data_IF_671862662972
#
_entry.id   IF_671862662972
#
_cell.length_a   1.000
_cell.length_b   1.000
_cell.length_c   1.000
_cell.angle_alpha   90.00
_cell.angle_beta   90.00
_cell.angle_gamma   90.00
#
_symmetry.space_group_name_H-M   'P 1'
#
loop_
_entity.id
_entity.type
_entity.pdbx_description
1 polymer ?
#
# COMPACT_ATOMS: atom_id res chain seq x y z
N UNK A 1 -51.14 -14.27 8.38
CA UNK A 1 -50.85 -12.94 9.61
C UNK A 1 -50.03 -12.28 9.83
N UNK A 2 -48.85 -12.29 9.05
CA UNK A 2 -48.16 -10.57 9.28
C UNK A 2 -48.45 -10.35 8.35
N UNK A 3 -49.06 -10.55 7.46
CA UNK A 3 -49.33 -9.26 5.98
C UNK A 3 -50.41 -8.02 6.67
N UNK A 4 -51.48 -8.67 7.04
CA UNK A 4 -52.39 -7.74 7.77
C UNK A 4 -51.88 -7.24 8.78
N UNK A 5 -50.90 -7.21 9.15
CA UNK A 5 -50.43 -6.09 10.20
C UNK A 5 -49.57 -5.21 9.47
N UNK A 6 -48.83 -5.96 9.02
CA UNK A 6 -47.71 -5.09 8.28
C UNK A 6 -48.71 -3.90 7.08
N UNK A 7 -49.68 -4.33 6.50
CA UNK A 7 -50.31 -3.28 5.99
C UNK A 7 -51.04 -1.96 7.21
N UNK A 8 -51.82 -2.94 8.17
CA UNK A 8 -52.06 -1.98 9.05
C UNK A 8 -50.86 -0.76 9.56
N UNK A 9 -49.88 -1.38 9.38
CA UNK A 9 -49.01 -0.40 10.22
C UNK A 9 -48.40 0.98 8.91
N UNK A 10 -48.48 0.38 7.74
CA UNK A 10 -48.13 1.14 6.53
C UNK A 10 -49.49 2.08 6.52
N UNK A 11 -50.39 1.57 6.66
CA UNK A 11 -51.87 2.55 6.55
C UNK A 11 -52.26 3.59 7.89
N UNK A 12 -51.63 3.14 8.95
CA UNK A 12 -51.80 3.16 10.35
C UNK A 12 -53.29 2.81 10.97
N UNK A 13 -53.08 2.76 12.07
CA UNK A 13 -54.34 2.60 13.20
C UNK A 13 -54.57 3.48 14.09
N UNK A 14 -55.37 3.19 15.24
CA UNK A 14 -55.85 4.24 16.24
C UNK A 14 -55.57 3.09 17.34
N UNK A 15 -55.64 3.05 18.21
CA UNK A 15 -56.10 2.63 19.89
C UNK A 15 -57.19 3.20 20.02
N UNK A 16 -58.17 2.78 20.31
CA UNK A 16 -59.74 3.34 20.63
C UNK A 16 -60.03 2.96 22.42
N UNK A 17 -60.80 4.06 23.02
CA UNK A 17 -61.32 2.92 24.06
C UNK A 17 -62.92 3.93 24.26
N UNK A 18 -63.65 2.31 24.28
CA UNK A 18 -64.74 2.42 24.09
C UNK A 18 -65.38 2.39 25.37
N UNK A 19 -66.45 3.42 25.69
CA UNK A 19 -66.64 3.33 27.19
C UNK A 19 -68.63 3.40 27.02
N UNK A 20 -69.56 2.32 27.44
CA UNK A 20 -71.19 2.77 27.29
C UNK A 20 -71.32 0.96 27.54
N UNK A 21 -72.07 1.31 28.22
CA UNK A 21 -73.34 0.14 28.87
C UNK A 21 -73.71 -1.45 28.00
N UNK A 22 -73.15 -1.29 26.45
CA UNK A 22 -73.63 -1.94 25.20
C UNK A 22 -72.76 -2.40 24.49
N UNK A 23 -71.31 -2.29 25.00
CA UNK A 23 -70.35 -2.41 24.37
C UNK A 23 -70.40 -3.29 23.17
N UNK A 24 -71.02 -4.28 23.77
CA UNK A 24 -71.02 -5.56 23.13
C UNK A 24 -72.00 -5.20 21.85
N UNK A 25 -72.76 -4.56 21.92
CA UNK A 25 -73.91 -3.88 20.65
C UNK A 25 -73.00 -3.06 19.41
N UNK A 26 -71.86 -2.51 20.17
CA UNK A 26 -71.04 -1.47 19.19
C UNK A 26 -70.16 -2.81 18.26
N UNK A 27 -69.88 -3.85 19.06
CA UNK A 27 -68.89 -5.23 18.89
C UNK A 27 -69.71 -5.43 17.31
N UNK A 28 -70.54 -6.00 17.73
CA UNK A 28 -71.71 -6.23 16.73
C UNK A 28 -72.17 -5.43 15.29
N UNK A 29 -72.40 -4.49 15.58
CA UNK A 29 -72.72 -3.54 14.56
C UNK A 29 -71.55 -3.22 13.61
N UNK A 30 -69.69 -3.02 14.23
CA UNK A 30 -68.87 -2.93 13.64
C UNK A 30 -68.45 -4.38 12.91
N UNK A 31 -68.89 -5.73 13.09
CA UNK A 31 -68.50 -6.72 12.49
C UNK A 31 -69.08 -6.91 11.55
N UNK A 32 -70.67 -6.31 11.41
CA UNK A 32 -71.84 -6.70 10.14
C UNK A 32 -71.49 -5.57 9.16
N UNK A 33 -71.00 -4.50 9.77
CA UNK A 33 -70.48 -3.09 8.66
C UNK A 33 -68.68 -3.36 8.17
N UNK A 34 -68.54 -4.75 8.27
CA UNK A 34 -67.04 -5.42 7.70
C UNK A 34 -66.03 -4.10 8.38
N UNK A 35 -65.81 -4.13 9.92
CA UNK A 35 -65.14 -2.84 10.43
C UNK A 35 -64.37 -4.14 11.42
N UNK A 36 -62.91 -4.31 10.84
CA UNK A 36 -62.12 -5.07 11.37
C UNK A 36 -61.31 -4.44 12.73
N UNK A 37 -62.21 -4.80 13.83
CA UNK A 37 -61.32 -4.84 15.20
C UNK A 37 -60.29 -5.95 15.43
N UNK A 38 -59.21 -5.61 16.27
CA UNK A 38 -58.31 -6.48 16.35
C UNK A 38 -57.73 -5.87 17.74
N UNK A 39 -57.08 -7.14 18.64
CA UNK A 39 -56.64 -6.77 20.04
C UNK A 39 -57.66 -6.03 20.98
N UNK A 40 -58.25 -6.61 20.91
CA UNK A 40 -59.57 -6.16 21.98
C UNK A 40 -59.37 -6.60 23.28
N UNK A 41 -59.41 -5.92 24.32
CA UNK A 41 -59.34 -6.17 25.75
C UNK A 41 -60.21 -5.55 26.32
N UNK A 42 -61.11 -5.93 27.32
CA UNK A 42 -62.25 -5.25 28.21
C UNK A 42 -61.47 -5.08 29.57
N UNK A 43 -61.15 -3.64 29.66
CA UNK A 43 -60.70 -2.95 30.87
C UNK A 43 -61.99 -3.56 32.40
N UNK A 44 -63.05 -2.76 32.22
CA UNK A 44 -64.36 -2.98 32.63
C UNK A 44 -65.44 -3.51 32.55
N UNK A 45 -66.01 -3.73 33.30
CA UNK A 45 -68.19 -3.73 32.52
C UNK A 45 -67.84 -3.41 31.25
N UNK A 46 -68.07 -1.58 31.65
CA UNK A 46 -68.27 -0.63 30.76
C UNK A 46 -67.49 0.10 29.85
N UNK A 47 -65.92 -0.70 29.66
CA UNK A 47 -64.95 -0.40 29.44
C UNK A 47 -63.67 -1.63 28.17
N UNK A 48 -64.00 -1.11 27.30
CA UNK A 48 -63.18 -1.92 26.21
C UNK A 48 -62.07 -0.79 25.48
N UNK A 49 -60.93 -2.07 25.01
CA UNK A 49 -59.89 -1.19 24.11
C UNK A 49 -59.87 -1.93 23.18
N UNK A 50 -59.94 -1.29 21.70
CA UNK A 50 -59.45 -1.83 20.54
C UNK A 50 -58.75 -0.96 19.56
N UNK A 51 -58.22 -1.69 18.65
CA UNK A 51 -57.35 -0.82 17.52
C UNK A 51 -58.16 -1.28 16.65
N UNK A 52 -57.84 -0.21 15.46
CA UNK A 52 -59.15 0.28 14.16
C UNK A 52 -58.37 0.90 13.41
N UNK A 53 -58.52 0.39 11.96
CA UNK A 53 -57.98 0.92 10.79
C UNK A 53 -58.28 2.92 10.83
N UNK A 54 -57.69 3.73 10.46
CA UNK A 54 -57.93 5.17 10.35
C UNK A 54 -59.37 5.47 9.08
N UNK A 55 -59.48 4.64 8.63
CA UNK A 55 -60.03 4.49 7.37
C UNK A 55 -61.62 4.22 8.45
N UNK A 56 -61.45 2.92 8.91
CA UNK A 56 -62.31 2.55 9.37
C UNK A 56 -63.33 3.19 10.75
N UNK A 57 -61.86 3.97 11.53
CA UNK A 57 -62.50 4.73 12.82
C UNK A 57 -63.61 6.16 12.31
N UNK A 58 -63.71 6.57 10.93
CA UNK A 58 -64.73 7.54 11.12
C UNK A 58 -66.17 6.52 10.98
N UNK A 59 -66.08 5.38 10.47
CA UNK A 59 -67.04 4.90 9.95
C UNK A 59 -67.74 4.13 11.80
N UNK A 60 -66.66 3.71 12.23
CA UNK A 60 -66.97 2.99 13.70
C UNK A 60 -67.79 4.35 14.62
N UNK A 61 -67.28 5.38 14.37
CA UNK A 61 -67.26 6.59 14.90
C UNK A 61 -68.86 6.55 14.84
N UNK A 62 -69.65 7.10 13.53
CA UNK A 62 -70.93 7.24 13.12
C UNK A 62 -71.87 5.95 13.86
N UNK A 63 -71.46 4.58 13.98
CA UNK A 63 -71.96 3.46 14.44
C UNK A 63 -71.93 3.54 16.02
N UNK A 64 -70.99 3.89 17.03
CA UNK A 64 -70.89 4.19 18.00
C UNK A 64 -71.93 4.88 18.61
N UNK A 65 -72.66 6.46 17.91
CA UNK A 65 -73.30 7.15 18.50
C UNK A 65 -75.07 6.20 18.48
N UNK A 66 -75.30 5.63 17.32
CA UNK A 66 -76.16 4.35 17.25
C UNK A 66 -76.25 3.61 18.14
N UNK A 67 -75.26 2.84 18.64
CA UNK A 67 -75.07 1.98 19.69
C UNK A 67 -75.07 3.01 20.97
N UNK A 68 -75.41 4.18 21.24
CA UNK A 68 -75.40 4.86 22.39
C UNK A 68 -74.03 4.79 23.20
N UNK A 69 -72.34 4.17 22.77
CA UNK A 69 -71.67 4.10 23.35
C UNK A 69 -70.66 5.74 23.17
N UNK A 70 -69.43 5.92 23.68
CA UNK A 70 -68.62 6.70 23.47
C UNK A 70 -67.39 6.02 23.13
N UNK A 71 -66.43 6.71 22.33
CA UNK A 71 -65.54 6.16 21.67
C UNK A 71 -64.58 7.68 21.59
N UNK A 72 -63.61 7.11 22.55
CA UNK A 72 -62.42 7.82 22.72
C UNK A 72 -60.85 7.50 22.19
N UNK A 73 -60.19 8.37 21.48
CA UNK A 73 -58.66 8.26 20.98
C UNK A 73 -57.73 8.29 21.91
N UNK A 74 -56.65 6.76 22.08
CA UNK A 74 -56.17 7.15 23.14
C UNK A 74 -54.78 7.15 22.47
N UNK A 75 -54.34 6.64 21.28
CA UNK A 75 -53.15 6.80 20.72
C UNK A 75 -53.28 6.49 19.11
N UNK A 76 -52.63 7.18 18.71
CA UNK A 76 -52.33 7.01 16.86
C UNK A 76 -50.95 6.35 16.89
N UNK A 77 -51.24 5.41 15.65
CA UNK A 77 -49.44 4.39 15.33
C UNK A 77 -49.46 4.30 14.10
N UNK A 78 -49.25 4.51 13.69
CA UNK A 78 -48.10 4.06 12.04
C UNK A 78 -47.49 5.00 11.31
N UNK A 79 -47.19 4.40 10.30
CA UNK A 79 -45.74 5.53 9.37
C UNK A 79 -46.55 6.43 8.85
N UNK A 80 -48.51 6.42 8.75
CA UNK A 80 -49.30 7.71 7.73
C UNK A 80 -49.10 9.08 8.90
N UNK A 81 -49.28 8.63 9.91
CA UNK A 81 -48.97 9.54 10.74
C UNK A 81 -47.64 10.80 11.05
N UNK A 82 -46.78 9.28 10.61
CA UNK A 82 -45.27 10.60 10.61
C UNK A 82 -44.95 10.74 9.17
N UNK A 83 -45.19 10.36 8.30
CA UNK A 83 -45.58 10.83 6.88
C UNK A 83 -46.14 12.22 6.77
N UNK A 84 -47.88 12.19 7.29
CA UNK A 84 -48.40 12.94 7.19
C UNK A 84 -47.68 14.93 8.01
N UNK A 85 -47.04 14.37 9.47
CA UNK A 85 -46.26 14.97 9.85
C UNK A 85 -45.38 15.60 9.27
N UNK A 86 -44.43 15.05 8.28
CA UNK A 86 -43.33 14.98 7.68
C UNK A 86 -43.81 15.81 6.55
N UNK A 87 -45.21 15.78 5.74
CA UNK A 87 -45.59 16.62 4.44
C UNK A 87 -45.40 17.93 4.67
N UNK A 88 -46.37 18.08 6.24
CA UNK A 88 -46.07 19.50 6.60
C UNK A 88 -45.19 19.94 6.44
N UNK A 89 -43.61 19.63 6.73
CA UNK A 89 -42.39 20.35 6.84
C UNK A 89 -41.77 20.25 5.21
N UNK A 90 -42.42 20.39 3.58
CA UNK A 90 -42.07 20.34 2.46
C UNK A 90 -40.40 20.36 2.59
N UNK A 91 -39.90 21.33 3.40
CA UNK A 91 -38.42 21.42 3.22
C UNK A 91 -37.94 20.36 3.50
N UNK A 92 -38.23 19.41 4.66
CA UNK A 92 -37.12 18.19 4.62
C UNK A 92 -37.34 17.38 4.08
N UNK A 93 -38.00 17.27 3.19
CA UNK A 93 -38.89 15.95 2.29
C UNK A 93 -37.94 16.68 0.86
N UNK A 94 -37.67 17.74 0.37
CA UNK A 94 -36.82 18.43 -0.74
C UNK A 94 -35.40 17.78 0.13
N UNK A 95 -35.16 18.96 1.07
CA UNK A 95 -33.84 18.41 1.37
C UNK A 95 -33.33 17.00 1.94
N UNK A 96 -34.28 16.02 1.81
CA UNK A 96 -33.86 14.87 1.49
C UNK A 96 -33.86 14.04 0.42
N UNK A 97 -34.40 14.40 -0.67
CA UNK A 97 -34.12 14.21 -1.80
C UNK A 97 -32.81 14.94 -2.91
N UNK A 98 -32.64 15.87 -2.17
CA UNK A 98 -31.75 16.95 -2.99
C UNK A 98 -30.65 15.92 -2.22
N UNK A 99 -30.51 16.23 -1.12
CA UNK A 99 -29.18 14.92 -0.06
C UNK A 99 -28.96 13.73 -1.35
N UNK A 100 -30.00 12.98 -1.21
CA UNK A 100 -30.05 11.36 -1.64
C UNK A 100 -29.66 11.94 -3.41
N UNK A 101 -29.87 13.04 -3.93
CA UNK A 101 -29.19 13.09 -5.53
C UNK A 101 -27.95 13.74 -5.62
N UNK A 102 -27.61 14.28 -4.17
CA UNK A 102 -25.78 14.41 -4.17
C UNK A 102 -24.98 13.67 -4.14
N UNK A 103 -25.57 12.86 -2.94
CA UNK A 103 -24.55 11.21 -2.84
C UNK A 103 -24.35 10.61 -4.26
N UNK A 104 -25.56 10.38 -4.87
CA UNK A 104 -25.59 9.91 -6.30
C UNK A 104 -24.44 10.48 -7.07
N UNK A 105 -24.73 12.04 -7.17
CA UNK A 105 -23.59 12.47 -7.64
C UNK A 105 -22.62 12.60 -7.35
N UNK A 106 -22.12 12.63 -6.31
CA UNK A 106 -20.55 12.47 -5.86
C UNK A 106 -20.30 11.03 -6.12
N UNK A 107 -20.99 9.72 -6.10
CA UNK A 107 -20.96 8.48 -6.10
C UNK A 107 -20.38 8.48 -7.66
N UNK A 108 -20.86 9.43 -8.40
CA UNK A 108 -20.59 9.35 -10.04
C UNK A 108 -19.19 9.92 -10.17
N UNK A 109 -18.63 10.49 -9.36
CA UNK A 109 -17.04 10.79 -9.54
C UNK A 109 -15.74 9.41 -9.07
N UNK A 110 -14.52 9.99 -9.96
CA UNK A 110 -13.47 8.70 -8.92
C UNK A 110 -13.31 9.71 -7.93
N UNK A 111 -13.81 9.22 -6.74
CA UNK A 111 -12.46 9.63 -5.56
C UNK A 111 -11.15 9.23 -5.32
N UNK A 112 -10.85 7.61 -5.98
CA UNK A 112 -9.64 6.84 -5.35
C UNK A 112 -9.25 6.51 -6.48
N UNK A 113 -7.87 6.24 -7.22
CA UNK A 113 -7.16 5.72 -7.94
C UNK A 113 -6.03 4.72 -7.06
N UNK A 114 -6.79 3.14 -7.43
CA UNK A 114 -5.43 2.32 -6.59
C UNK A 114 -4.61 1.83 -8.11
N UNK A 115 -3.53 1.28 -8.00
CA UNK A 115 -2.86 0.73 -8.96
C UNK A 115 -2.02 -0.39 -8.20
N UNK A 116 -2.12 -1.53 -8.82
CA UNK A 116 -1.32 -2.94 -8.00
C UNK A 116 -0.64 -3.18 -8.78
N UNK A 117 0.33 -3.47 -8.19
CA UNK A 117 2.00 -4.01 -8.96
C UNK A 117 3.04 -4.04 -8.07
N UNK A 118 3.71 -5.13 -8.94
CA UNK A 118 4.77 -5.75 -7.36
C UNK A 118 6.11 -4.58 -7.51
N UNK A 119 6.24 -4.04 -8.81
CA UNK A 119 7.10 -2.46 -9.31
C UNK A 119 6.70 -0.94 -8.57
N UNK A 120 7.08 -0.73 -7.52
CA UNK A 120 6.88 0.58 -6.84
C UNK A 120 7.38 1.56 -7.93
N UNK A 121 8.05 1.58 -8.46
CA UNK A 121 8.49 2.76 -9.50
C UNK A 121 7.13 2.99 -10.57
N UNK A 122 6.81 1.20 -10.97
CA UNK A 122 6.11 1.39 -12.52
C UNK A 122 4.58 2.16 -11.93
N UNK A 123 4.30 1.71 -10.84
CA UNK A 123 3.01 2.34 -10.03
C UNK A 123 3.07 3.83 -10.24
N UNK A 124 4.27 4.63 -9.57
CA UNK A 124 4.31 5.87 -9.77
C UNK A 124 4.33 6.63 -10.98
N UNK A 125 5.29 6.13 -12.13
CA UNK A 125 4.98 6.29 -13.75
C UNK A 125 3.59 6.30 -14.21
N UNK A 126 2.74 5.26 -13.54
CA UNK A 126 1.25 5.22 -14.63
C UNK A 126 0.42 5.84 -13.93
N UNK A 127 0.57 6.13 -12.35
CA UNK A 127 -0.05 7.23 -11.79
C UNK A 127 -0.21 8.43 -12.40
N UNK A 128 1.50 9.14 -12.66
CA UNK A 128 1.18 9.93 -13.81
C UNK A 128 0.78 10.31 -14.69
N UNK A 129 0.70 9.25 -15.64
CA UNK A 129 0.64 9.28 -16.69
C UNK A 129 -1.03 9.32 -16.84
N UNK A 130 -1.41 8.61 -16.36
CA UNK A 130 -3.24 8.27 -16.33
C UNK A 130 -3.84 9.52 -15.99
N UNK A 131 -2.88 10.44 -15.08
CA UNK A 131 -3.47 11.87 -14.61
C UNK A 131 -3.13 12.77 -15.61
N UNK A 132 -1.89 12.69 -16.48
CA UNK A 132 -1.80 13.72 -17.94
C UNK A 132 -2.81 13.41 -18.64
N UNK A 133 -3.70 11.66 -18.85
CA UNK A 133 -4.12 11.53 -20.03
C UNK A 133 -5.69 11.52 -19.28
N UNK A 134 -5.73 12.14 -18.39
CA UNK A 134 -7.30 12.53 -17.95
C UNK A 134 -7.79 12.04 -16.98
N UNK A 135 -7.29 10.86 -16.15
CA UNK A 135 -7.93 9.80 -15.32
C UNK A 135 -7.28 9.83 -14.30
N UNK A 136 -7.98 11.09 -13.48
CA UNK A 136 -7.73 11.88 -12.06
C UNK A 136 -8.33 11.49 -10.90
N UNK A 137 -8.28 11.45 -9.60
CA UNK A 137 -9.28 11.84 -8.92
C UNK A 137 -9.91 13.30 -9.30
N UNK A 138 -11.63 12.74 -9.18
CA UNK A 138 -12.48 13.88 -9.62
C UNK A 138 -12.73 13.46 -11.10
N UNK A 139 -12.16 12.64 -12.08
CA UNK A 139 -12.80 12.41 -13.06
C UNK A 139 -14.52 11.37 -13.15
N UNK A 140 -15.55 11.60 -13.80
CA UNK A 140 -16.62 11.47 -13.68
C UNK A 140 -16.41 9.92 -14.30
N UNK A 141 -17.19 8.87 -13.97
CA UNK A 141 -17.13 7.48 -14.30
C UNK A 141 -17.24 7.29 -15.29
N UNK A 142 -18.56 7.62 -15.82
CA UNK A 142 -19.14 7.37 -17.32
C UNK A 142 -18.28 7.75 -18.31
N UNK A 143 -17.52 8.78 -18.22
CA UNK A 143 -16.53 9.26 -19.45
C UNK A 143 -15.24 8.77 -19.83
N UNK A 144 -15.08 7.60 -18.72
CA UNK A 144 -13.81 7.13 -18.47
C UNK A 144 -13.97 5.61 -19.91
N UNK A 145 -13.03 5.42 -21.00
CA UNK A 145 -13.01 4.22 -21.45
C UNK A 145 -11.69 3.78 -21.74
N UNK A 146 -12.27 2.56 -20.77
CA UNK A 146 -10.86 1.70 -19.98
C UNK A 146 -10.40 1.34 -21.25
N UNK A 147 -10.64 1.21 -22.30
CA UNK A 147 -9.42 0.15 -23.24
C UNK A 147 -8.67 1.50 -24.28
N UNK A 148 -9.46 2.55 -24.37
CA UNK A 148 -8.48 3.82 -24.57
C UNK A 148 -7.27 3.74 -23.43
N UNK A 149 -7.18 3.70 -22.50
CA UNK A 149 -6.26 3.93 -21.46
C UNK A 149 -5.34 2.42 -21.77
N UNK A 150 -5.74 1.40 -21.62
CA UNK A 150 -5.42 0.07 -21.41
C UNK A 150 -4.41 0.40 -22.74
N UNK A 151 -4.92 0.47 -24.08
CA UNK A 151 -4.13 0.58 -25.37
C UNK A 151 -2.91 1.51 -25.02
N UNK A 152 -2.74 2.67 -24.19
CA UNK A 152 -2.20 3.91 -24.02
C UNK A 152 -0.94 3.31 -23.00
N UNK A 153 -1.27 2.56 -21.88
CA UNK A 153 -0.55 1.53 -21.24
C UNK A 153 0.28 0.98 -22.08
N UNK A 154 -0.08 -0.27 -22.75
CA UNK A 154 0.54 -1.13 -23.27
C UNK A 154 1.34 -0.07 -24.62
N UNK A 155 0.88 0.85 -25.23
CA UNK A 155 2.02 1.69 -26.33
C UNK A 155 3.20 2.54 -25.64
N UNK A 156 3.04 2.71 -23.87
CA UNK A 156 3.88 3.54 -23.53
C UNK A 156 5.36 2.36 -22.63
N UNK A 157 4.49 1.69 -22.41
CA UNK A 157 5.05 0.11 -21.28
C UNK A 157 5.45 -1.05 -21.61
N UNK A 158 6.30 -1.10 -23.04
CA UNK A 158 6.67 -2.29 -23.58
C UNK A 158 7.07 -3.48 -22.77
N UNK A 159 6.82 -3.29 -21.41
CA UNK A 159 7.66 -4.26 -20.12
C UNK A 159 6.29 -5.30 -19.94
N UNK A 160 5.28 -4.45 -20.04
CA UNK A 160 3.81 -5.01 -19.57
C UNK A 160 3.12 -5.80 -19.81
N UNK A 161 2.95 -7.13 -19.35
CA UNK A 161 2.30 -7.93 -19.61
C UNK A 161 1.37 -8.39 -19.89
N UNK A 162 0.56 -7.70 -18.86
CA UNK A 162 -0.84 -7.96 -18.26
C UNK A 162 -1.32 -6.52 -17.42
N UNK A 163 -2.22 -5.97 -18.37
CA UNK A 163 -3.09 -4.54 -17.81
C UNK A 163 -4.56 -4.56 -17.78
N UNK A 164 -5.08 -4.64 -16.56
CA UNK A 164 -6.87 -4.60 -16.58
C UNK A 164 -7.20 -3.37 -15.19
N UNK A 165 -8.47 -2.08 -15.98
CA UNK A 165 -8.97 -1.55 -15.29
C UNK A 165 -10.21 -1.86 -14.79
N UNK A 166 -10.69 -2.10 -13.81
CA UNK A 166 -11.97 -2.42 -13.09
C UNK A 166 -12.17 -0.61 -12.72
N UNK A 167 -13.43 -0.83 -12.66
CA UNK A 167 -14.51 0.76 -11.54
C UNK A 167 -15.19 0.15 -10.39
N UNK A 168 -14.55 -0.55 -9.16
CA UNK A 168 -15.42 -0.51 -8.51
C UNK A 168 -16.14 0.84 -7.41
N UNK A 169 -17.64 1.16 -7.71
CA UNK A 169 -18.25 2.09 -6.95
C UNK A 169 -17.10 3.47 -7.53
N UNK A 170 -16.92 4.09 -6.25
CA UNK A 170 -16.10 5.66 -6.88
C UNK A 170 -14.19 5.33 -6.75
N UNK A 171 -13.92 4.24 -6.89
CA UNK A 171 -12.26 3.47 -6.70
C UNK A 171 -12.49 3.01 -8.25
N UNK A 172 -11.22 3.60 -8.70
CA UNK A 172 -10.59 2.97 -9.76
C UNK A 172 -9.11 1.98 -9.64
N UNK A 173 -9.26 0.77 -10.05
CA UNK A 173 -8.13 -0.25 -9.79
C UNK A 173 -7.45 -0.63 -10.62
N UNK A 174 -6.40 -0.39 -11.01
CA UNK A 174 -5.80 -0.77 -12.31
C UNK A 174 -4.40 -1.58 -11.74
N UNK A 175 -5.21 -3.17 -12.14
CA UNK A 175 -3.39 -3.67 -12.04
C UNK A 175 -2.64 -3.75 -13.42
N UNK A 176 -1.38 -4.25 -12.77
CA UNK A 176 -0.04 -4.12 -14.08
C UNK A 176 0.74 -5.16 -13.49
N UNK A 177 1.21 -6.24 -14.63
CA UNK A 177 1.96 -7.45 -14.87
C UNK A 177 3.02 -7.12 -14.94
N UNK A 178 4.42 -7.35 -14.75
CA UNK A 178 5.48 -6.70 -15.40
C UNK A 178 5.86 -8.05 -16.55
N UNK A 179 6.53 -8.17 -17.45
CA UNK A 179 6.95 -9.33 -18.60
C UNK A 179 8.08 -9.25 -17.47
N UNK A 180 8.18 -10.94 -17.31
CA UNK A 180 9.53 -11.81 -16.98
C UNK A 180 10.22 -11.59 -17.93
N UNK A 181 11.54 -11.09 -17.87
CA UNK A 181 12.71 -11.37 -18.88
C UNK A 181 12.58 -12.36 -19.72
N UNK A 182 12.32 -12.69 -20.41
CA UNK A 182 12.84 -13.94 -21.48
C UNK A 182 14.13 -14.55 -21.17
N UNK A 183 14.14 -16.20 -20.82
CA UNK A 183 15.55 -16.72 -20.61
C UNK A 183 16.66 -16.21 -21.98
N UNK A 184 17.50 -15.36 -21.30
CA UNK A 184 18.51 -14.52 -22.12
C UNK A 184 18.95 -15.98 -23.03
N UNK A 185 18.62 -15.92 -24.15
CA UNK A 185 18.73 -16.43 -25.71
C UNK A 185 20.46 -16.28 -25.48
N UNK A 186 21.19 -17.19 -25.17
CA UNK A 186 22.60 -17.18 -24.94
C UNK A 186 23.17 -17.12 -26.33
N UNK A 187 23.66 -15.36 -25.91
CA UNK A 187 24.33 -15.17 -27.45
C UNK A 187 25.41 -16.38 -27.75
N UNK A 188 25.13 -16.74 -29.02
CA UNK A 188 26.20 -18.10 -29.23
C UNK A 188 27.45 -17.33 -29.59
N UNK A 189 28.24 -16.04 -28.60
CA UNK A 189 29.20 -15.38 -29.52
C UNK A 189 30.21 -16.29 -28.38
N UNK A 190 31.52 -16.72 -29.49
CA UNK A 190 31.83 -17.59 -28.74
C UNK A 190 32.98 -16.63 -27.64
N UNK A 191 33.28 -17.00 -26.40
CA UNK A 191 33.51 -16.69 -25.21
C UNK A 191 34.52 -17.68 -24.37
N UNK A 192 35.21 -16.98 -23.59
CA UNK A 192 35.99 -17.65 -22.51
C UNK A 192 35.31 -17.16 -21.15
N UNK A 193 35.37 -17.55 -19.95
CA UNK A 193 35.07 -17.89 -18.58
C UNK A 193 36.99 -17.13 -17.95
N UNK A 194 36.66 -16.35 -17.89
CA UNK A 194 38.06 -15.65 -16.92
C UNK A 194 37.42 -15.54 -15.41
N UNK A 195 38.47 -15.33 -14.41
CA UNK A 195 38.25 -15.01 -13.25
C UNK A 195 38.17 -13.29 -12.92
N UNK A 196 37.21 -13.18 -12.52
CA UNK A 196 36.58 -11.79 -12.12
C UNK A 196 37.45 -11.32 -10.69
N UNK A 197 37.99 -11.97 -9.95
CA UNK A 197 38.73 -11.82 -8.89
C UNK A 197 40.17 -12.39 -8.30
N UNK A 198 40.98 -12.69 -7.56
CA UNK A 198 42.02 -13.46 -6.80
C UNK A 198 41.31 -14.46 -6.33
N UNK A 199 42.16 -15.48 -6.34
CA UNK A 199 41.45 -16.86 -5.38
C UNK A 199 42.27 -17.85 -5.72
N UNK A 200 41.69 -19.07 -5.13
CA UNK A 200 42.30 -20.29 -4.69
C UNK A 200 40.79 -21.04 -5.31
N UNK A 201 41.10 -21.79 -6.68
CA UNK A 201 40.18 -22.69 -6.92
C UNK A 201 39.86 -23.78 -5.95
N UNK A 202 38.78 -23.89 -5.48
CA UNK A 202 38.22 -25.48 -4.90
C UNK A 202 37.59 -26.25 -5.78
N UNK A 203 36.31 -25.72 -6.70
CA UNK A 203 35.57 -26.60 -7.66
C UNK A 203 35.55 -26.25 -8.58
N UNK A 204 35.65 -26.86 -10.17
CA UNK A 204 35.12 -26.21 -11.45
C UNK A 204 34.28 -27.61 -11.98
N UNK A 205 33.31 -27.07 -12.34
CA UNK A 205 32.02 -27.46 -13.54
C UNK A 205 32.54 -27.12 -14.81
N UNK A 206 32.63 -27.34 -16.01
CA UNK A 206 32.21 -27.08 -17.23
C UNK A 206 31.49 -27.64 -17.78
N UNK A 207 30.81 -26.83 -18.22
CA UNK A 207 29.60 -27.36 -18.80
C UNK A 207 29.58 -27.03 -20.49
N UNK A 208 30.45 -26.51 -21.29
CA UNK A 208 30.75 -26.01 -22.27
C UNK A 208 31.90 -25.33 -22.26
N UNK A 209 33.33 -25.92 -22.96
CA UNK A 209 34.65 -25.20 -23.31
C UNK A 209 35.67 -26.14 -22.32
N UNK A 210 36.67 -25.87 -22.18
CA UNK A 210 37.95 -27.11 -22.25
C UNK A 210 38.51 -26.05 -20.63
N UNK A 211 38.50 -26.32 -19.17
CA UNK A 211 39.21 -26.27 -18.09
C UNK A 211 40.83 -25.86 -18.26
N UNK A 212 41.14 -24.43 -18.04
CA UNK A 212 42.36 -24.69 -18.21
C UNK A 212 43.41 -24.61 -16.95
N UNK A 213 42.20 -24.52 -15.76
CA UNK A 213 43.06 -24.69 -14.93
C UNK A 213 42.26 -25.36 -13.75
N UNK A 214 42.55 -26.04 -12.69
CA UNK A 214 42.75 -26.90 -11.45
C UNK A 214 42.04 -27.01 -10.30
N UNK A 215 41.42 -27.68 -9.15
CA UNK A 215 41.05 -27.39 -8.20
C UNK A 215 42.79 -27.17 -7.62
N UNK A 216 42.69 -26.30 -6.63
CA UNK A 216 43.85 -25.94 -5.71
C UNK A 216 44.97 -24.90 -6.31
N UNK A 217 44.32 -24.50 -7.79
CA UNK A 217 45.14 -23.28 -8.36
C UNK A 217 45.03 -21.57 -7.94
N UNK A 218 46.49 -20.98 -7.43
CA UNK A 218 45.56 -19.78 -7.86
C UNK A 218 45.40 -18.89 -9.21
N UNK A 219 44.81 -18.05 -8.88
CA UNK A 219 44.79 -17.62 -10.19
C UNK A 219 44.41 -16.03 -9.76
N UNK A 220 44.58 -15.58 -10.97
CA UNK A 220 44.65 -13.54 -10.31
C UNK A 220 43.16 -13.55 -11.39
N UNK A 221 42.96 -11.94 -10.91
CA UNK A 221 41.61 -11.32 -11.98
C UNK A 221 41.78 -11.37 -13.34
N UNK A 222 41.52 -11.47 -14.07
CA UNK A 222 41.58 -11.60 -15.76
C UNK A 222 42.07 -13.06 -16.10
N UNK A 223 42.56 -13.81 -15.41
CA UNK A 223 43.12 -15.05 -15.68
C UNK A 223 42.09 -16.44 -16.50
N UNK A 224 42.07 -16.71 -17.81
CA UNK A 224 41.59 -17.50 -18.33
C UNK A 224 40.93 -19.00 -17.49
N UNK A 225 39.88 -19.47 -17.05
CA UNK A 225 39.52 -20.78 -15.94
C UNK A 225 38.83 -21.96 -16.85
N UNK A 226 37.70 -21.00 -17.95
CA UNK A 226 37.78 -22.12 -19.23
C UNK A 226 37.66 -20.92 -20.65
N UNK A 227 38.14 -21.89 -20.98
CA UNK A 227 38.63 -21.28 -23.17
C UNK A 227 37.95 -22.02 -23.51
N UNK A 228 37.13 -21.21 -24.16
CA UNK A 228 35.98 -21.59 -25.54
C UNK A 228 37.01 -21.93 -27.06
N UNK A 229 38.17 -22.01 -26.66
CA UNK A 229 39.10 -22.42 -28.17
C UNK A 229 39.10 -24.21 -27.56
N UNK A 230 38.75 -24.94 -28.35
CA UNK A 230 38.65 -26.50 -27.80
C UNK A 230 39.87 -26.80 -29.32
N UNK A 231 40.90 -27.35 -28.59
CA UNK A 231 41.93 -27.88 -29.93
C UNK A 231 41.31 -29.40 -30.03
N UNK A 232 41.45 -30.37 -31.47
CA UNK A 232 40.72 -31.56 -31.43
C UNK A 232 41.68 -32.04 -32.05
N UNK A 233 43.07 -33.17 -31.41
CA UNK A 233 43.88 -33.68 -32.31
C UNK A 233 43.31 -35.18 -33.12
N UNK A 234 43.11 -34.85 -34.03
CA UNK A 234 42.74 -36.39 -35.08
C UNK A 234 43.69 -36.95 -34.66
N UNK A 235 43.02 -38.54 -34.17
CA UNK A 235 43.61 -39.92 -34.22
C UNK A 235 43.94 -40.58 -35.48
N UNK A 236 44.92 -39.81 -36.15
CA UNK A 236 45.10 -40.08 -37.36
C UNK A 236 46.40 -41.55 -37.48
N UNK A 237 46.13 -42.39 -38.48
CA UNK A 237 47.23 -43.73 -37.50
C UNK A 237 48.45 -43.00 -38.55
N UNK A 238 49.55 -44.15 -38.55
CA UNK A 238 51.09 -43.14 -38.04
C UNK A 238 51.59 -43.31 -39.50
N UNK A 239 50.79 -42.53 -40.29
CA UNK A 239 50.85 -42.50 -42.46
C UNK A 239 50.49 -41.61 -42.53
N UNK A 240 50.56 -40.15 -42.16
CA UNK A 240 50.38 -39.21 -42.68
C UNK A 240 50.60 -37.69 -41.92
N UNK A 241 51.61 -37.09 -42.48
CA UNK A 241 52.59 -35.88 -41.57
C UNK A 241 51.69 -35.00 -41.84
N UNK A 242 50.24 -34.66 -41.37
CA UNK A 242 49.47 -33.31 -41.33
C UNK A 242 48.70 -32.98 -40.12
N UNK A 243 49.77 -32.66 -38.82
CA UNK A 243 49.48 -32.86 -37.55
C UNK A 243 48.89 -31.23 -37.41
N UNK A 244 47.87 -30.93 -38.23
CA UNK A 244 47.40 -29.64 -37.63
C UNK A 244 46.22 -29.69 -36.16
N UNK A 245 45.92 -29.10 -35.09
CA UNK A 245 45.40 -29.49 -34.46
C UNK A 245 43.96 -28.84 -35.44
N UNK A 246 42.80 -29.33 -35.37
CA UNK A 246 42.00 -28.13 -35.80
C UNK A 246 41.13 -27.57 -34.27
N UNK A 247 40.89 -26.44 -34.33
CA UNK A 247 40.38 -25.19 -33.36
C UNK A 247 38.94 -24.88 -33.40
N UNK A 248 38.05 -25.17 -32.70
CA UNK A 248 37.05 -24.62 -32.84
C UNK A 248 36.04 -23.52 -31.76
N UNK A 249 35.88 -22.61 -32.05
CA UNK A 249 35.16 -21.74 -30.99
C UNK A 249 34.27 -21.98 -30.65
N UNK A 250 33.71 -22.26 -29.22
CA UNK A 250 32.41 -22.07 -28.24
C UNK A 250 32.30 -21.42 -27.45
N UNK A 251 30.63 -21.09 -27.52
CA UNK A 251 30.95 -20.19 -26.01
C UNK A 251 31.02 -21.26 -24.83
N UNK A 252 31.53 -20.73 -23.65
CA UNK A 252 32.37 -21.43 -22.87
C UNK A 252 31.24 -20.92 -21.82
N UNK A 253 30.46 -22.20 -20.42
CA UNK A 253 29.83 -21.99 -20.12
C UNK A 253 30.01 -22.97 -18.85
N UNK A 254 30.05 -22.83 -17.18
CA UNK A 254 30.77 -23.24 -15.88
C UNK A 254 30.43 -22.28 -15.20
N UNK A 255 30.86 -23.24 -13.74
CA UNK A 255 30.82 -22.99 -12.62
C UNK A 255 32.56 -23.31 -12.18
N UNK A 256 33.24 -21.95 -11.89
CA UNK A 256 34.06 -21.81 -11.14
C UNK A 256 34.14 -21.46 -9.69
N UNK A 257 34.12 -22.31 -8.95
CA UNK A 257 34.02 -21.61 -7.40
C UNK A 257 35.45 -21.55 -6.62
N UNK A 258 35.98 -20.38 -6.56
CA UNK A 258 36.76 -20.31 -5.52
C UNK A 258 37.08 -19.77 -3.94
N UNK A 259 38.05 -20.02 -3.40
CA UNK A 259 37.93 -19.36 -2.18
C UNK A 259 38.30 -17.55 -2.17
N UNK A 260 38.17 -16.84 -1.52
CA UNK A 260 38.31 -15.43 -2.03
C UNK A 260 38.75 -14.70 -0.44
N UNK A 261 39.38 -13.74 -0.45
CA UNK A 261 39.28 -13.06 0.86
C UNK A 261 38.92 -11.65 0.45
N UNK A 262 37.56 -11.45 0.69
CA UNK A 262 36.96 -9.79 1.03
C UNK A 262 37.66 -9.44 2.22
N UNK A 263 38.16 -7.92 2.04
CA UNK A 263 38.40 -7.16 3.08
C UNK A 263 37.50 -5.54 3.03
N UNK A 264 37.12 -5.54 4.56
CA UNK A 264 36.36 -4.22 4.74
C UNK A 264 37.20 -3.47 5.42
N UNK A 265 37.05 -2.18 6.13
CA UNK A 265 37.37 -1.07 6.48
C UNK A 265 36.86 -0.16 7.25
N UNK A 266 36.60 0.16 8.09
CA UNK A 266 35.86 1.08 9.41
C UNK A 266 37.15 1.79 10.28
N UNK A 267 36.80 3.29 9.49
CA UNK A 267 37.47 4.34 10.33
C UNK A 267 36.47 4.90 11.51
N UNK A 268 37.03 4.91 13.00
CA UNK A 268 36.19 5.81 14.37
C UNK A 268 37.05 7.12 14.86
N UNK A 269 36.35 7.80 14.57
CA UNK A 269 37.60 9.34 15.35
C UNK A 269 37.53 8.92 16.32
N UNK A 270 37.99 9.25 16.92
CA UNK A 270 38.16 9.41 18.69
C UNK A 270 37.85 10.94 18.67
N UNK A 271 37.59 11.30 18.14
CA UNK A 271 36.96 13.29 18.45
C UNK A 271 35.30 12.89 17.78
N UNK A 272 34.22 12.78 18.70
CA UNK A 272 33.25 12.91 17.26
C UNK A 272 32.39 14.18 18.01
N UNK A 273 31.39 14.56 16.75
CA UNK A 273 30.72 15.90 16.88
C UNK A 273 29.34 15.59 16.89
N UNK A 274 28.89 15.41 17.90
CA UNK A 274 27.08 15.36 18.43
C UNK A 274 26.47 16.43 18.47
N UNK A 275 25.45 16.51 17.83
CA UNK A 275 24.47 17.42 18.08
C UNK A 275 23.82 16.81 19.47
N UNK A 276 23.74 17.80 20.59
CA UNK A 276 22.85 18.54 22.05
C UNK A 276 21.82 18.64 22.27
N UNK A 277 20.65 18.83 22.47
CA UNK A 277 19.52 19.29 22.66
C UNK A 277 20.07 20.48 23.74
N UNK A 278 19.56 21.83 23.57
CA UNK A 278 20.15 22.64 24.52
C UNK A 278 18.64 23.27 25.37
N UNK A 279 17.63 22.63 25.22
CA UNK A 279 16.18 22.69 26.01
C UNK A 279 16.21 23.91 25.70
N UNK A 280 16.59 24.69 24.73
CA UNK A 280 15.99 26.03 24.26
C UNK A 280 14.66 25.53 22.86
N UNK A 281 13.77 25.98 22.71
CA UNK A 281 12.96 26.01 21.85
C UNK A 281 12.26 27.13 21.94
N UNK A 282 11.80 27.50 20.46
CA UNK A 282 11.06 28.49 19.89
C UNK A 282 9.75 28.19 19.19
N UNK A 283 8.41 28.53 18.98
CA UNK A 283 7.18 28.10 18.71
C UNK A 283 7.29 28.98 16.93
N UNK A 284 6.93 28.93 16.00
CA UNK A 284 6.42 29.72 14.97
C UNK A 284 4.98 29.39 14.05
N UNK A 285 4.90 29.89 13.32
CA UNK A 285 3.67 29.57 12.57
C UNK A 285 4.06 29.71 10.94
N UNK A 286 3.95 28.31 10.77
CA UNK A 286 4.24 27.79 9.01
C UNK A 286 2.72 28.13 8.32
N UNK A 287 3.05 29.13 7.26
CA UNK A 287 1.51 28.90 5.90
C UNK A 287 2.44 28.31 4.90
N UNK A 288 1.54 27.24 4.28
CA UNK A 288 1.70 26.62 3.49
C UNK A 288 0.54 26.62 2.57
N UNK A 289 0.67 26.56 0.83
CA UNK A 289 -0.45 26.77 0.01
C UNK A 289 -0.27 25.99 -1.26
N UNK A 290 -0.48 25.21 -0.81
CA UNK A 290 -1.04 23.60 -1.87
C UNK A 290 0.82 22.92 -1.94
N UNK A 291 1.03 22.15 -2.53
CA UNK A 291 2.19 21.01 -2.99
C UNK A 291 3.94 21.78 -3.12
N UNK A 292 3.75 23.05 -3.37
CA UNK A 292 4.86 23.35 -3.18
C UNK A 292 4.81 24.44 -1.47
N UNK A 293 5.68 24.31 -0.74
CA UNK A 293 6.12 24.68 0.30
C UNK A 293 6.65 25.86 0.76
N UNK A 294 5.89 27.05 0.09
CA UNK A 294 6.42 28.53 0.08
C UNK A 294 6.26 28.45 1.39
N UNK A 295 7.71 28.45 2.36
CA UNK A 295 7.59 28.53 3.95
C UNK A 295 7.51 30.32 4.53
N UNK A 296 6.58 30.98 4.27
CA UNK A 296 6.41 32.15 4.55
C UNK A 296 6.56 31.96 6.14
N UNK A 297 7.93 32.34 7.21
CA UNK A 297 8.28 32.23 8.05
C UNK A 297 8.03 33.54 8.77
N UNK A 298 7.17 33.68 9.84
CA UNK A 298 6.80 35.19 10.51
C UNK A 298 7.48 34.96 11.92
N UNK A 299 8.28 35.74 11.58
CA UNK A 299 9.74 35.84 12.58
C UNK A 299 11.25 35.47 12.05
N UNK A 300 12.51 36.03 12.78
CA UNK A 300 13.59 35.36 12.90
C UNK A 300 13.94 34.39 13.69
N UNK A 301 14.38 33.08 13.24
CA UNK A 301 14.87 31.75 14.33
C UNK A 301 16.23 32.26 14.83
N UNK A 302 16.61 32.54 15.94
CA UNK A 302 17.79 32.83 16.65
C UNK A 302 18.79 31.44 16.30
N UNK A 303 18.47 30.33 15.96
CA UNK A 303 19.13 29.33 16.34
C UNK A 303 20.07 28.64 15.37
N UNK A 304 21.36 29.19 15.08
CA UNK A 304 22.29 27.85 14.14
C UNK A 304 22.08 27.15 13.94
N UNK A 305 22.15 25.94 14.85
CA UNK A 305 21.62 24.68 14.16
C UNK A 305 20.52 23.93 15.10
N UNK A 306 19.54 23.77 14.67
CA UNK A 306 18.05 23.51 15.03
C UNK A 306 17.37 21.86 14.93
N UNK A 307 16.50 21.31 15.12
CA UNK A 307 15.95 20.50 14.95
C UNK A 307 14.60 20.87 14.81
N UNK A 308 13.49 20.13 13.68
CA UNK A 308 11.96 20.83 13.91
C UNK A 308 11.42 19.92 13.95
N UNK A 309 10.21 20.39 14.81
CA UNK A 309 9.37 19.43 15.26
C UNK A 309 7.75 20.09 14.86
N UNK A 310 6.70 19.65 13.68
CA UNK A 310 5.40 20.20 13.78
C UNK A 310 4.68 19.51 14.68
N UNK A 311 4.04 20.25 15.29
CA UNK A 311 3.17 19.82 16.41
C UNK A 311 1.95 19.69 16.36
N UNK A 312 1.09 20.62 15.23
CA UNK A 312 0.09 20.83 15.31
C UNK A 312 0.25 20.77 13.49
N UNK A 313 -1.07 20.29 12.77
CA UNK A 313 -0.96 20.55 11.01
C UNK A 313 -2.64 20.58 10.80
N UNK A 314 -3.21 22.37 10.52
CA UNK A 314 -4.40 22.07 10.27
C UNK A 314 -4.66 22.51 8.57
N UNK A 315 -5.10 21.03 7.82
CA UNK A 315 -5.09 21.39 6.60
C UNK A 315 -6.56 21.35 5.82
N UNK A 316 -7.11 23.02 5.90
CA UNK A 316 -7.89 23.45 5.35
C UNK A 316 -8.23 23.16 3.55
N UNK A 317 -9.26 22.71 3.19
CA UNK A 317 -9.33 22.44 1.35
C UNK A 317 -10.29 23.48 1.36
N UNK A 318 -9.36 24.55 0.15
CA UNK A 318 -9.96 25.29 -0.49
C UNK A 318 -10.38 24.88 -1.71
N UNK A 319 -11.26 25.50 -2.37
CA UNK A 319 -11.56 24.78 -3.48
C UNK A 319 -10.55 24.89 -4.97
N UNK A 320 -9.67 25.67 -4.98
CA UNK A 320 -8.50 25.65 -5.61
C UNK A 320 -7.37 25.08 -4.89
N UNK A 321 -7.18 25.24 -3.61
CA UNK A 321 -5.64 24.63 -3.45
C UNK A 321 -5.64 24.23 -1.81
N UNK A 322 -5.25 23.19 -1.64
CA UNK A 322 -5.28 22.98 0.36
C UNK A 322 -4.31 24.43 0.92
N UNK A 323 -5.15 24.65 1.66
CA UNK A 323 -4.27 25.78 2.90
C UNK A 323 -3.68 25.60 3.99
N UNK A 324 -2.54 24.82 3.91
CA UNK A 324 -2.07 24.36 5.68
C UNK A 324 -1.08 25.27 6.60
N UNK A 325 -2.00 25.40 7.96
CA UNK A 325 -1.43 26.13 8.90
C UNK A 325 -0.77 25.33 10.05
N UNK A 326 0.72 25.19 9.89
CA UNK A 326 1.54 24.66 10.85
C UNK A 326 2.24 25.19 11.96
N UNK A 327 1.97 24.46 12.82
CA UNK A 327 2.61 24.93 14.23
C UNK A 327 3.85 24.20 14.07
N UNK A 328 4.87 25.00 14.14
CA UNK A 328 6.50 24.14 14.39
C UNK A 328 7.18 24.50 15.17
N UNK A 329 7.53 23.83 15.95
CA UNK A 329 8.68 23.68 17.17
C UNK A 329 9.61 23.83 16.73
N UNK A 330 10.79 24.72 16.80
CA UNK A 330 12.45 24.82 16.48
C UNK A 330 13.18 24.56 17.65
N UNK A 331 13.90 23.61 17.97
CA UNK A 331 14.69 23.19 19.27
C UNK A 331 16.11 23.45 18.80
N UNK A 332 16.54 24.11 19.31
CA UNK A 332 18.57 24.36 19.28
C UNK A 332 19.51 23.29 20.01
N UNK A 333 20.04 23.07 18.52
CA UNK A 333 21.38 22.18 18.87
C UNK A 333 22.52 22.95 18.71
N UNK A 334 23.41 22.21 19.98
CA UNK A 334 24.54 22.42 20.15
C UNK A 334 25.55 21.39 19.69
N UNK A 335 26.67 21.79 18.79
CA UNK A 335 27.78 20.81 18.64
C UNK A 335 28.43 20.52 19.56
N UNK A 336 28.81 19.40 20.26
CA UNK A 336 29.53 19.05 21.32
C UNK A 336 30.15 18.02 20.50
N UNK A 337 31.88 18.38 21.13
CA UNK A 337 32.46 17.51 20.93
C UNK A 337 32.96 16.46 22.01
N UNK A 338 32.65 15.20 22.12
CA UNK A 338 32.85 13.96 22.87
C UNK A 338 33.94 13.44 22.57
N UNK A 339 35.12 13.09 23.27
CA UNK A 339 36.00 12.12 23.56
C UNK A 339 35.94 11.02 23.45
N UNK A 340 35.92 10.15 22.39
CA UNK A 340 36.04 8.49 23.02
C UNK A 340 37.31 7.83 23.05
N UNK A 341 37.34 7.33 24.35
CA UNK A 341 37.99 6.40 24.93
C UNK A 341 38.85 4.93 23.47
N UNK A 342 39.78 4.80 23.71
CA UNK A 342 40.19 4.22 22.78
C UNK A 342 39.74 2.62 22.39
N UNK A 343 39.39 1.77 24.12
CA UNK A 343 38.39 0.87 23.86
C UNK A 343 36.89 0.99 23.77
N UNK A 344 36.18 2.18 23.97
CA UNK A 344 34.58 2.71 22.81
C UNK A 344 34.76 2.75 21.77
N UNK A 345 35.95 3.10 21.24
CA UNK A 345 36.16 3.37 19.53
C UNK A 345 36.53 1.74 18.94
N UNK A 346 37.02 1.12 19.60
CA UNK A 346 37.46 -0.34 19.23
C UNK A 346 35.89 -1.13 18.95
N UNK A 347 35.19 -0.83 20.50
CA UNK A 347 33.92 -1.47 20.50
C UNK A 347 32.73 -1.09 19.07
N UNK A 348 32.67 0.04 19.06
CA UNK A 348 31.61 0.83 17.82
C UNK A 348 32.80 -0.31 16.75
N UNK A 349 33.69 -0.04 16.62
CA UNK A 349 34.65 -0.49 15.41
C UNK A 349 34.21 -1.94 15.27
N UNK A 350 34.27 -2.50 15.94
CA UNK A 350 33.75 -4.16 16.06
C UNK A 350 32.27 -4.51 16.10
N UNK A 351 31.46 -3.51 16.42
CA UNK A 351 29.94 -3.42 16.19
C UNK A 351 29.54 -3.23 14.58
N UNK A 352 30.12 -1.94 13.97
CA UNK A 352 29.92 -1.33 12.64
C UNK A 352 30.52 -2.85 11.71
N UNK A 353 31.69 -4.00 11.87
CA UNK A 353 32.22 -4.92 11.04
C UNK A 353 31.55 -5.69 11.08
N UNK A 354 30.71 -5.89 12.47
CA UNK A 354 29.57 -6.99 12.68
C UNK A 354 28.31 -6.78 12.10
N UNK A 355 28.18 -5.35 11.79
CA UNK A 355 27.03 -5.70 10.98
C UNK A 355 27.44 -5.54 9.50
N UNK A 356 28.31 -5.14 8.66
CA UNK A 356 28.45 -5.36 7.22
C UNK A 356 28.80 -6.98 7.43
N UNK A 357 29.13 -7.73 8.27
CA UNK A 357 29.57 -9.34 8.19
C UNK A 357 28.08 -9.87 8.28
N UNK A 358 26.72 -9.26 8.70
CA UNK A 358 25.48 -9.53 7.90
C UNK A 358 25.11 -9.62 6.41
N UNK A 359 26.16 -9.04 5.61
CA UNK A 359 25.74 -9.17 4.03
C UNK A 359 26.53 -10.26 3.87
N UNK A 360 27.35 -10.92 4.18
CA UNK A 360 27.44 -12.11 3.92
C UNK A 360 27.16 -13.61 4.38
N UNK A 361 26.44 -13.66 5.15
CA UNK A 361 25.42 -14.45 5.85
C UNK A 361 24.96 -15.44 5.09
N UNK A 362 24.70 -14.78 3.56
CA UNK A 362 24.36 -15.90 2.66
C UNK A 362 25.00 -16.79 1.65
N UNK A 363 26.82 -16.19 2.13
CA UNK A 363 27.96 -16.45 1.44
C UNK A 363 28.29 -17.67 2.08
N UNK A 364 28.80 -18.61 1.69
CA UNK A 364 29.37 -19.77 2.42
C UNK A 364 31.05 -19.14 3.07
N UNK A 365 30.72 -18.85 4.06
CA UNK A 365 31.68 -17.90 4.95
C UNK A 365 32.49 -19.73 5.44
N UNK A 366 33.97 -19.20 5.59
CA UNK A 366 35.11 -20.40 6.24
C UNK A 366 35.88 -20.48 7.31
N UNK A 367 36.01 -18.62 6.80
CA UNK A 367 37.31 -18.32 8.44
C UNK A 367 37.22 -16.81 8.29
N UNK A 368 37.46 -16.44 9.27
CA UNK A 368 36.94 -14.99 9.96
C UNK A 368 38.42 -14.34 10.40
N UNK A 369 39.03 -13.14 10.46
CA UNK A 369 39.82 -12.47 10.84
C UNK A 369 39.65 -11.30 11.45
N UNK A 370 39.57 -10.59 12.28
CA UNK A 370 39.70 -9.28 12.96
C UNK A 370 40.71 -8.39 13.19
N UNK A 371 41.01 -7.67 12.79
CA UNK A 371 42.22 -6.76 13.13
C UNK A 371 41.73 -5.29 13.57
N UNK A 372 42.30 -4.53 14.63
CA UNK A 372 41.98 -3.13 15.17
C UNK A 372 43.82 -2.48 15.35
N UNK A 373 43.93 -1.40 14.60
CA UNK A 373 45.35 -0.45 14.56
C UNK A 373 44.81 0.84 15.11
N UNK A 374 45.07 1.02 15.65
CA UNK A 374 45.59 2.76 15.71
C UNK A 374 46.13 3.57 14.92
N UNK A 375 45.86 4.60 14.11
CA UNK A 375 46.62 5.09 13.56
C UNK A 375 46.52 6.13 14.35
N UNK A 376 48.03 7.04 14.56
CA UNK A 376 48.46 8.10 15.60
C UNK A 376 48.05 9.15 14.58
N UNK A 377 48.52 9.42 13.34
CA UNK A 377 48.01 10.10 12.32
C UNK A 377 47.04 10.78 12.32
N UNK A 378 46.02 9.91 12.26
CA UNK A 378 44.25 10.56 12.31
C UNK A 378 43.66 10.62 13.58
N UNK A 379 43.87 10.11 14.67
CA UNK A 379 43.35 10.08 15.82
C UNK A 379 42.19 9.46 16.05
N UNK A 380 42.30 8.30 14.96
CA UNK A 380 41.41 7.32 15.05
C UNK A 380 41.69 6.07 14.76
N UNK A 381 40.88 4.99 15.36
CA UNK A 381 41.05 3.42 15.14
C UNK A 381 40.61 3.04 14.09
N UNK A 382 41.26 2.00 13.24
CA UNK A 382 40.64 0.95 11.89
C UNK A 382 40.73 -0.19 12.29
N UNK A 383 39.54 -0.48 12.61
CA UNK A 383 39.50 -2.22 12.07
C UNK A 383 39.24 -2.46 10.84
N UNK A 384 40.08 -3.71 10.46
CA UNK A 384 39.58 -4.29 9.49
C UNK A 384 39.08 -5.55 9.56
N UNK A 385 38.27 -6.19 9.06
CA UNK A 385 37.78 -7.16 8.58
C UNK A 385 38.17 -8.26 7.79
N UNK A 386 38.78 -9.67 7.39
CA UNK A 386 39.08 -9.94 6.68
C UNK A 386 37.99 -11.15 6.56
N UNK A 387 38.07 -11.79 5.17
CA UNK A 387 36.71 -12.78 5.72
C UNK A 387 37.28 -13.81 4.21
N UNK A 388 37.10 -14.97 4.82
CA UNK A 388 37.36 -15.78 3.30
C UNK A 388 35.89 -16.31 2.86
N UNK A 389 35.35 -15.94 1.89
CA UNK A 389 34.02 -16.90 0.95
C UNK A 389 34.39 -17.33 0.37
N UNK A 390 33.60 -18.32 -0.18
CA UNK A 390 33.16 -19.48 -1.10
C UNK A 390 32.55 -18.76 -1.74
N UNK A 391 32.66 -18.45 -3.30
CA UNK A 391 31.87 -17.62 -4.30
C UNK A 391 32.26 -18.62 -5.81
N UNK A 392 31.24 -17.87 -6.50
CA UNK A 392 31.89 -18.38 -8.22
C UNK A 392 32.50 -16.79 -8.34
N UNK A 393 33.84 -17.40 -9.02
CA UNK A 393 34.47 -16.41 -9.81
C UNK A 393 34.66 -15.92 -10.71
N UNK A 394 33.56 -17.10 -11.49
CA UNK A 394 33.41 -17.12 -13.14
C UNK A 394 33.04 -15.50 -13.58
N UNK A 395 33.43 -15.13 -14.96
CA UNK A 395 33.31 -13.83 -15.56
C UNK A 395 33.02 -13.97 -17.09
N UNK A 396 32.08 -14.21 -17.64
CA UNK A 396 32.45 -14.12 -19.65
C UNK A 396 33.00 -12.76 -20.15
N UNK A 397 33.53 -13.56 -20.99
CA UNK A 397 34.65 -12.18 -21.60
C UNK A 397 34.76 -13.10 -23.14
N UNK A 398 33.79 -11.82 -23.98
CA UNK A 398 33.81 -12.34 -25.38
C UNK A 398 35.35 -12.17 -26.20
N UNK A 399 35.60 -13.04 -27.54
CA UNK A 399 36.77 -12.76 -27.93
C UNK A 399 36.63 -11.53 -28.40
N UNK A 400 35.78 -10.70 -29.04
CA UNK A 400 35.64 -9.42 -29.46
C UNK A 400 35.34 -8.50 -28.98
#
# INVERSE_FOLDING_TARGET
MPLIRLWNYLNGYVIIKMTGDYGERLLNYAALNGIYLWDIKRITENVMIAKVSIRDFFRLSRLARKARCRLFVVKRVGLFFFINRLKRRKTLIIGSVLFIAFLYFLSSFVWNIEIISEDPQLRQAVKKDLAEWGLSEGTFKYNIDKKSYLDKIFLKYNDIAWAEIEIRGSKVIVQLVKKEPAPELEENTPCDIIASKDGIIEEIIPLRGEPVVKPGDAVEAGDVLISGRIEIYPNISPREDNNNPSSFLVHSHGIVKARVWRQKAVNIPLIKTIDVETGQSKTAIRLSLGSKHNNIKLGKIPYDIYDVEITNQLTLPLFIRDFGVDVVKYKELKAKKISLSIEEAVKEAEKQLLKELKEFENTALDHKKMEFVLTPEKDAVVGTLTVEVFEDIGKKKSFY
#
